data_IF_261704547947
#
_entry.id   IF_261704547947
#
_cell.length_a   1.000
_cell.length_b   1.000
_cell.length_c   1.000
_cell.angle_alpha   90.00
_cell.angle_beta   90.00
_cell.angle_gamma   90.00
#
_symmetry.space_group_name_H-M   'P 1'
#
loop_
_entity.id
_entity.type
_entity.pdbx_description
1 polymer ?
#
# COMPACT_ATOMS: atom_id res chain seq x y z
N UNK A 1 39.43 -30.12 -14.55
CA UNK A 1 38.43 -31.27 -14.06
C UNK A 1 37.55 -30.76 -13.52
N UNK A 2 36.31 -30.48 -13.34
CA UNK A 2 35.21 -29.59 -12.53
C UNK A 2 34.93 -30.31 -11.18
N UNK A 3 35.01 -29.38 -10.35
CA UNK A 3 34.01 -29.80 -8.92
C UNK A 3 33.19 -28.37 -9.14
N UNK A 4 31.90 -28.20 -9.78
CA UNK A 4 30.88 -27.41 -8.80
C UNK A 4 30.31 -27.82 -7.99
N UNK A 5 30.22 -27.19 -6.71
CA UNK A 5 29.33 -27.32 -5.67
C UNK A 5 29.73 -26.13 -4.36
N UNK A 6 29.39 -24.87 -4.98
CA UNK A 6 28.74 -24.27 -3.94
C UNK A 6 27.21 -23.35 -4.68
N UNK A 7 26.48 -24.12 -4.65
CA UNK A 7 25.05 -23.28 -4.84
C UNK A 7 24.71 -22.83 -3.44
N UNK A 8 24.48 -21.74 -3.25
CA UNK A 8 23.06 -21.01 -3.06
C UNK A 8 22.63 -21.39 -1.85
N UNK A 9 22.88 -21.16 -0.49
CA UNK A 9 22.43 -21.24 0.65
C UNK A 9 22.54 -19.89 1.33
N UNK A 10 20.92 -19.18 1.27
CA UNK A 10 21.01 -18.18 1.93
C UNK A 10 21.09 -16.62 1.92
N UNK A 11 20.67 -16.22 0.89
CA UNK A 11 20.46 -14.99 0.34
C UNK A 11 19.24 -14.25 0.57
N UNK A 12 18.36 -14.47 1.93
CA UNK A 12 17.25 -13.25 1.88
C UNK A 12 17.00 -13.30 3.50
N UNK A 13 17.83 -13.27 4.29
CA UNK A 13 18.22 -12.75 5.66
C UNK A 13 18.99 -11.63 5.64
N UNK A 14 18.87 -10.50 5.19
CA UNK A 14 19.13 -9.28 5.32
C UNK A 14 18.44 -8.31 6.15
N UNK A 15 19.26 -8.13 7.74
CA UNK A 15 17.73 -7.55 8.26
C UNK A 15 17.52 -6.59 8.06
N UNK A 16 16.16 -5.41 7.81
CA UNK A 16 16.61 -4.25 7.16
C UNK A 16 17.34 -3.42 7.31
N UNK A 17 18.14 -2.48 6.19
CA UNK A 17 19.32 -1.75 6.63
C UNK A 17 19.42 -0.75 7.84
N UNK A 18 20.10 -0.18 8.68
CA UNK A 18 20.18 0.32 9.62
C UNK A 18 19.59 1.78 8.86
N UNK A 19 18.41 2.37 9.54
CA UNK A 19 18.13 4.32 8.26
C UNK A 19 19.56 4.84 7.98
N UNK A 20 20.33 4.70 8.54
CA UNK A 20 21.95 5.34 8.09
C UNK A 20 22.54 4.87 6.50
N UNK A 21 21.90 3.75 6.67
CA UNK A 21 22.21 2.68 5.26
C UNK A 21 21.13 3.49 3.64
N UNK A 22 20.05 3.68 4.02
CA UNK A 22 18.76 4.25 3.41
C UNK A 22 19.43 5.53 2.78
N UNK A 23 19.65 6.32 3.68
CA UNK A 23 20.03 7.79 3.79
C UNK A 23 21.20 7.91 2.66
N UNK A 24 22.71 6.77 2.94
CA UNK A 24 23.74 6.91 2.23
C UNK A 24 23.30 6.12 0.72
N UNK A 25 22.23 5.21 0.54
CA UNK A 25 22.10 5.33 -0.69
C UNK A 25 21.17 6.12 -1.41
N UNK A 26 20.61 6.72 -0.95
CA UNK A 26 19.81 7.94 -1.24
C UNK A 26 20.74 9.23 -1.98
N UNK A 27 21.72 9.43 -0.92
CA UNK A 27 22.46 10.08 -1.11
C UNK A 27 23.41 9.79 -2.23
N UNK A 28 24.00 8.64 -2.65
CA UNK A 28 24.84 7.99 -3.90
C UNK A 28 23.84 8.29 -5.12
N UNK A 29 22.32 8.38 -5.10
CA UNK A 29 21.64 8.02 -5.67
C UNK A 29 21.31 10.06 -6.34
N UNK A 30 21.32 11.00 -5.70
CA UNK A 30 21.35 11.97 -5.52
C UNK A 30 22.44 12.71 -6.08
N UNK A 31 24.43 12.31 -5.38
CA UNK A 31 25.21 12.22 -6.30
C UNK A 31 25.26 12.15 -7.35
N UNK A 32 24.67 11.04 -7.92
CA UNK A 32 24.94 10.53 -9.33
C UNK A 32 24.00 10.86 -10.21
N UNK A 33 22.82 11.64 -10.24
CA UNK A 33 21.41 11.82 -10.81
C UNK A 33 21.54 13.86 -10.67
N UNK A 34 22.65 14.09 -9.97
CA UNK A 34 22.89 15.85 -9.60
C UNK A 34 23.76 15.97 -10.66
N UNK A 35 25.27 14.90 -10.92
CA UNK A 35 25.88 15.06 -11.87
C UNK A 35 27.24 15.87 -10.93
N UNK A 36 26.84 15.44 -9.73
CA UNK A 36 28.03 16.67 -8.41
C UNK A 36 29.06 15.58 -7.97
N UNK A 37 29.44 14.93 -8.70
CA UNK A 37 30.23 13.56 -8.29
C UNK A 37 31.52 14.00 -7.69
N UNK A 38 32.01 15.07 -8.66
CA UNK A 38 33.47 15.86 -8.13
C UNK A 38 33.54 16.63 -7.62
N UNK A 39 32.63 17.28 -7.15
CA UNK A 39 32.38 18.46 -5.82
C UNK A 39 33.24 18.06 -4.89
N UNK A 40 33.74 18.57 -3.78
CA UNK A 40 34.27 18.60 -2.61
C UNK A 40 33.28 17.91 -1.45
N UNK A 41 33.56 16.78 -0.96
CA UNK A 41 32.30 16.32 0.59
C UNK A 41 31.59 16.61 -0.33
N UNK A 42 30.97 15.82 -1.30
CA UNK A 42 29.90 15.48 -2.49
C UNK A 42 29.13 14.92 -2.03
N UNK A 43 29.76 13.84 -1.39
CA UNK A 43 28.67 12.57 -0.69
C UNK A 43 27.79 12.85 0.67
N UNK A 44 28.78 13.34 1.91
CA UNK A 44 28.44 14.04 2.76
C UNK A 44 27.32 14.51 2.56
N UNK A 45 27.55 15.78 1.93
CA UNK A 45 26.70 16.94 1.70
C UNK A 45 25.37 16.13 0.88
N UNK A 46 25.85 15.17 0.15
CA UNK A 46 24.18 14.47 -0.57
C UNK A 46 23.34 13.53 0.27
N UNK A 47 24.22 13.26 0.87
CA UNK A 47 23.58 12.44 2.43
C UNK A 47 22.78 13.43 3.23
N UNK A 48 23.63 14.07 3.45
CA UNK A 48 22.78 15.36 4.31
C UNK A 48 21.41 15.97 3.51
N UNK A 49 21.78 16.20 2.67
CA UNK A 49 20.61 16.58 1.64
C UNK A 49 19.08 15.29 1.57
N UNK A 50 20.06 14.13 1.25
CA UNK A 50 18.63 13.28 1.25
C UNK A 50 18.05 12.73 2.64
N UNK A 51 18.62 13.37 3.66
CA UNK A 51 17.87 13.25 5.10
C UNK A 51 16.70 14.08 5.22
N UNK A 52 17.54 15.40 4.62
CA UNK A 52 16.41 16.64 4.52
C UNK A 52 15.06 16.25 3.86
N UNK A 53 15.49 15.54 2.62
CA UNK A 53 14.17 15.15 1.93
C UNK A 53 13.49 13.78 2.01
N UNK A 54 13.99 13.01 3.32
CA UNK A 54 13.54 11.70 3.84
C UNK A 54 13.77 10.27 3.20
N UNK A 55 15.09 10.85 2.25
CA UNK A 55 15.04 9.48 1.62
C UNK A 55 14.53 8.99 0.37
N UNK A 56 13.70 9.45 0.10
CA UNK A 56 12.69 9.49 -1.07
C UNK A 56 13.24 9.93 -2.59
N UNK A 57 13.25 8.68 -3.15
CA UNK A 57 13.82 8.57 -5.00
C UNK A 57 13.28 9.78 -5.64
N UNK A 58 11.92 9.69 -5.44
CA UNK A 58 11.53 11.08 -6.35
C UNK A 58 11.66 12.15 -5.82
N UNK A 59 11.66 12.50 -4.92
CA UNK A 59 12.52 13.71 -3.97
C UNK A 59 13.69 14.25 -4.56
N UNK A 60 14.24 12.77 -3.99
CA UNK A 60 15.94 13.13 -4.82
C UNK A 60 16.18 12.92 -6.49
N UNK A 61 15.41 12.43 -7.59
CA UNK A 61 15.17 12.78 -8.53
C UNK A 61 14.53 14.29 -8.89
N UNK A 62 13.80 14.67 -7.91
CA UNK A 62 13.85 15.96 -8.58
C UNK A 62 14.41 16.99 -7.93
N UNK A 63 15.34 16.66 -6.77
CA UNK A 63 16.36 17.92 -6.41
C UNK A 63 17.49 17.74 -6.98
N UNK A 64 17.67 16.47 -7.89
CA UNK A 64 19.06 16.10 -9.03
C UNK A 64 18.47 17.05 -9.80
N UNK A 65 17.67 17.13 -10.59
CA UNK A 65 17.19 17.57 -11.96
C UNK A 65 17.39 19.44 -11.42
N UNK A 66 16.82 19.76 -10.08
CA UNK A 66 16.94 21.05 -10.01
C UNK A 66 18.19 21.68 -9.71
N UNK A 67 19.26 21.09 -9.17
CA UNK A 67 20.58 21.08 -9.57
C UNK A 67 21.36 21.29 -10.11
N UNK A 68 20.59 20.00 -11.29
CA UNK A 68 21.14 20.41 -12.75
C UNK A 68 20.79 21.64 -13.56
N UNK A 69 19.52 21.65 -13.52
CA UNK A 69 18.70 22.71 -14.08
C UNK A 69 18.67 24.35 -14.31
N UNK A 70 19.43 24.85 -12.66
CA UNK A 70 19.95 25.95 -11.93
C UNK A 70 21.20 25.99 -11.83
N UNK A 71 22.25 25.14 -12.54
CA UNK A 71 23.46 24.86 -12.72
C UNK A 71 24.35 25.00 -11.15
N UNK A 72 23.86 24.72 -9.84
CA UNK A 72 24.16 24.77 -8.52
C UNK A 72 25.16 23.24 -7.88
N UNK A 73 26.25 24.24 -7.62
CA UNK A 73 27.12 23.51 -6.75
C UNK A 73 26.16 22.91 -5.38
N UNK A 74 26.56 21.39 -4.76
CA UNK A 74 26.23 21.01 -3.86
C UNK A 74 25.69 22.23 -2.55
N UNK A 75 27.11 22.69 -2.42
CA UNK A 75 26.78 24.04 -0.74
C UNK A 75 26.29 25.22 -1.74
N UNK A 76 25.60 25.82 -2.39
CA UNK A 76 24.92 26.81 -3.39
C UNK A 76 23.55 26.17 -3.27
N UNK A 77 23.18 24.64 -3.31
CA UNK A 77 21.85 24.10 -3.48
C UNK A 77 21.47 24.15 -1.77
N UNK A 78 22.23 23.81 -1.26
CA UNK A 78 21.74 23.83 0.16
C UNK A 78 21.63 25.40 0.94
N UNK A 79 22.55 26.01 0.64
CA UNK A 79 21.89 27.68 0.94
C UNK A 79 20.89 28.11 -0.09
N UNK A 80 20.60 27.37 -1.20
CA UNK A 80 19.62 28.07 -1.82
C UNK A 80 18.50 27.65 -1.54
N UNK A 81 18.23 26.24 -0.79
CA UNK A 81 17.33 25.29 -0.25
C UNK A 81 16.95 26.19 1.28
N UNK A 82 17.88 26.78 2.14
CA UNK A 82 17.89 27.26 3.36
C UNK A 82 17.17 28.55 3.36
N UNK A 83 16.95 29.26 1.90
CA UNK A 83 16.82 30.72 1.85
C UNK A 83 14.96 30.47 1.17
N UNK A 84 14.65 29.56 0.37
CA UNK A 84 13.89 29.86 -0.39
C UNK A 84 13.06 28.29 -0.76
N UNK A 85 12.65 27.66 0.35
CA UNK A 85 12.11 26.38 0.61
C UNK A 85 10.57 26.15 -0.18
N UNK A 86 10.04 27.55 -0.29
CA UNK A 86 8.74 27.71 -1.19
C UNK A 86 8.98 28.02 -2.41
N UNK A 87 10.21 27.87 -2.83
CA UNK A 87 9.69 27.94 -4.50
C UNK A 87 10.43 26.06 -5.49
N UNK A 88 11.13 25.10 -4.39
CA UNK A 88 11.02 24.07 -4.62
C UNK A 88 10.28 23.29 -4.20
N UNK A 89 8.72 23.62 -3.38
CA UNK A 89 7.47 23.65 -3.42
C UNK A 89 6.67 24.22 -4.75
N UNK A 90 7.65 24.66 -5.90
CA UNK A 90 6.09 25.07 -6.93
C UNK A 90 7.13 24.49 -7.91
N UNK A 91 8.05 23.33 -8.12
CA UNK A 91 8.93 23.42 -9.40
C UNK A 91 8.62 22.25 -9.86
N UNK A 92 7.82 21.99 -11.34
CA UNK A 92 7.84 21.08 -12.10
C UNK A 92 9.00 19.81 -12.98
N UNK A 93 9.14 18.81 -12.20
CA UNK A 93 10.04 18.16 -13.26
C UNK A 93 9.21 17.79 -14.88
N UNK A 94 9.94 18.07 -15.42
CA UNK A 94 9.29 18.17 -17.04
C UNK A 94 8.98 16.30 -17.06
N UNK A 95 8.23 16.00 -17.44
CA UNK A 95 7.21 15.09 -17.47
C UNK A 95 6.02 14.72 -16.36
N UNK A 96 6.30 15.26 -15.37
CA UNK A 96 5.10 15.91 -14.46
C UNK A 96 4.43 16.27 -14.66
N UNK A 97 3.25 16.55 -14.10
CA UNK A 97 2.08 17.93 -14.48
C UNK A 97 2.49 18.39 -13.09
N UNK A 98 2.43 19.53 -13.26
CA UNK A 98 2.63 20.88 -12.11
C UNK A 98 1.74 20.10 -10.73
N UNK A 99 0.95 19.53 -10.57
CA UNK A 99 -0.40 18.84 -9.52
C UNK A 99 0.50 17.71 -8.98
N UNK A 100 1.66 16.99 -9.30
CA UNK A 100 2.40 15.79 -8.86
C UNK A 100 3.27 16.17 -8.22
N UNK A 101 3.97 17.36 -7.75
CA UNK A 101 4.71 17.64 -7.07
C UNK A 101 5.52 17.48 -5.74
N UNK A 102 6.69 17.10 -5.26
CA UNK A 102 7.26 16.87 -3.84
C UNK A 102 6.70 17.71 -2.71
N UNK A 103 6.21 19.03 -2.98
CA UNK A 103 5.21 19.88 -2.87
C UNK A 103 4.53 19.13 -1.83
N UNK A 104 3.18 18.50 -2.39
CA UNK A 104 2.47 18.13 -1.54
C UNK A 104 2.46 17.05 -0.15
N UNK A 105 3.92 16.87 -0.37
CA UNK A 105 4.32 15.69 0.88
C UNK A 105 4.55 16.42 1.79
N UNK A 106 5.57 18.27 1.72
CA UNK A 106 5.46 18.59 2.60
C UNK A 106 4.49 19.65 3.48
N UNK A 107 3.30 19.50 2.41
CA UNK A 107 1.88 20.16 3.18
C UNK A 107 1.14 19.18 3.89
N UNK A 108 1.99 17.60 4.63
CA UNK A 108 1.09 16.85 5.46
C UNK A 108 0.95 17.42 6.71
N UNK A 109 2.27 17.79 6.95
CA UNK A 109 2.33 18.21 8.43
C UNK A 109 1.06 19.12 8.93
N UNK A 110 0.87 20.18 7.39
CA UNK A 110 0.07 21.20 8.22
C UNK A 110 -1.54 21.12 7.81
N UNK A 111 -1.54 19.96 7.38
CA UNK A 111 -3.29 19.21 7.51
C UNK A 111 -3.89 19.18 9.26
N UNK A 112 -5.32 19.40 8.81
CA UNK A 112 -6.47 18.79 10.07
C UNK A 112 -5.97 17.66 10.60
N UNK A 113 -6.65 17.27 11.72
CA UNK A 113 -5.89 16.04 11.96
C UNK A 113 -7.13 14.90 11.01
N UNK A 114 -8.42 15.58 10.94
CA UNK A 114 -9.09 14.87 9.96
C UNK A 114 -9.03 14.40 8.78
N UNK A 115 -8.44 15.55 8.12
CA UNK A 115 -7.51 15.46 6.79
C UNK A 115 -6.85 14.76 6.88
N UNK A 116 -5.59 14.18 7.55
CA UNK A 116 -4.68 13.53 8.08
C UNK A 116 -5.47 11.80 8.30
N UNK A 117 -6.49 11.99 9.15
CA UNK A 117 -6.71 10.43 9.11
C UNK A 117 -7.28 9.77 8.01
N UNK A 118 -7.96 10.78 7.12
CA UNK A 118 -8.37 10.63 5.70
C UNK A 118 -7.24 10.06 4.82
N UNK A 119 -6.37 10.84 4.45
CA UNK A 119 -5.16 10.74 3.91
C UNK A 119 -4.28 9.26 4.56
N UNK A 120 -4.11 8.98 5.87
CA UNK A 120 -3.84 7.79 6.00
C UNK A 120 -4.10 6.11 5.43
N UNK A 121 -5.71 6.79 5.82
CA UNK A 121 -6.81 5.76 4.53
C UNK A 121 -6.50 5.21 3.93
N UNK A 122 -6.28 6.85 2.76
CA UNK A 122 -5.98 6.31 1.52
C UNK A 122 -4.99 5.75 0.85
N UNK A 123 -3.95 6.16 2.22
CA UNK A 123 -2.85 5.55 1.90
C UNK A 123 -2.74 3.73 1.42
N UNK A 124 -3.21 3.30 2.40
CA UNK A 124 -3.58 1.95 1.94
C UNK A 124 -4.23 1.37 1.03
N UNK A 125 -5.16 2.17 0.54
CA UNK A 125 -5.92 2.03 -0.58
C UNK A 125 -5.58 2.10 -2.19
N UNK A 126 -6.60 1.63 -3.11
CA UNK A 126 -6.24 1.88 -4.59
C UNK A 126 -5.89 3.82 -4.78
N UNK A 127 -4.79 3.74 -5.52
CA UNK A 127 -4.38 4.99 -5.98
C UNK A 127 -5.02 5.93 -7.06
N UNK A 128 -5.58 4.60 -7.85
CA UNK A 128 -6.06 5.04 -9.05
C UNK A 128 -7.86 5.67 -9.05
N UNK A 129 -8.61 4.59 -8.41
CA UNK A 129 -9.94 4.82 -7.97
C UNK A 129 -10.13 4.34 -6.76
N UNK A 130 -10.45 5.33 -5.62
CA UNK A 130 -11.23 5.42 -4.32
C UNK A 130 -12.78 5.94 -4.27
N UNK A 131 -13.40 5.05 -4.73
CA UNK A 131 -14.73 5.50 -4.56
C UNK A 131 -15.41 5.95 -3.39
N UNK A 132 -16.74 7.11 -3.30
CA UNK A 132 -17.14 7.48 -1.95
C UNK A 132 -18.00 6.71 -1.41
N UNK A 133 -18.43 5.34 -1.42
CA UNK A 133 -18.92 5.04 -0.98
C UNK A 133 -17.85 3.85 -0.19
N UNK A 134 -17.12 3.63 -0.19
CA UNK A 134 -16.11 3.19 0.45
C UNK A 134 -15.52 4.37 1.81
N UNK A 135 -15.55 4.88 1.24
CA UNK A 135 -15.05 6.52 2.47
C UNK A 135 -16.16 6.83 3.09
N UNK A 136 -17.40 6.42 2.92
CA UNK A 136 -18.45 7.03 3.48
C UNK A 136 -20.02 6.02 4.55
N UNK A 137 -19.67 4.55 3.54
CA UNK A 137 -20.30 3.85 4.33
C UNK A 137 -20.04 2.92 5.94
N UNK A 138 -21.19 3.31 6.70
CA UNK A 138 -20.05 2.43 8.21
C UNK A 138 -19.22 2.94 8.95
N UNK A 139 -19.00 4.47 8.75
CA UNK A 139 -17.75 4.85 8.93
C UNK A 139 -17.67 5.22 10.70
N UNK A 140 -18.53 4.87 11.26
CA UNK A 140 -19.05 4.47 12.66
C UNK A 140 -18.56 2.99 13.02
N UNK A 141 -18.26 2.22 12.68
CA UNK A 141 -16.74 0.94 12.56
C UNK A 141 -15.76 1.34 13.06
N UNK A 142 -15.21 2.57 12.02
CA UNK A 142 -14.21 2.51 11.79
C UNK A 142 -12.85 2.99 13.09
N UNK A 143 -12.35 2.34 13.84
CA UNK A 143 -11.49 2.54 14.76
C UNK A 143 -10.41 2.93 14.45
N UNK A 144 -10.56 4.65 14.27
CA UNK A 144 -8.98 5.03 13.85
C UNK A 144 -9.38 6.64 14.66
N UNK A 145 -8.28 7.32 15.07
CA UNK A 145 -8.30 8.33 15.98
C UNK A 145 -8.47 9.04 14.67
N UNK A 146 -9.03 10.14 14.99
CA UNK A 146 -10.02 11.71 13.88
C UNK A 146 -10.67 11.31 12.72
N UNK A 147 -10.68 9.91 12.74
CA UNK A 147 -11.36 9.41 11.37
C UNK A 147 -12.65 10.25 11.00
N UNK A 148 -13.01 10.98 9.88
CA UNK A 148 -14.33 11.38 9.89
C UNK A 148 -15.23 10.73 10.02
N UNK A 149 -16.19 10.50 10.58
CA UNK A 149 -17.40 9.91 10.97
C UNK A 149 -18.87 10.27 10.47
N UNK A 150 -19.18 11.85 9.54
CA UNK A 150 -20.05 12.16 9.82
C UNK A 150 -19.54 12.51 7.81
N UNK A 151 -20.58 12.44 6.98
CA UNK A 151 -20.52 12.72 5.94
C UNK A 151 -19.71 14.90 5.89
N UNK A 152 -20.14 15.65 6.72
CA UNK A 152 -19.60 16.82 6.89
C UNK A 152 -18.61 17.03 7.25
N UNK A 153 -17.89 15.79 8.05
CA UNK A 153 -16.18 16.05 8.64
C UNK A 153 -15.22 15.52 7.37
N UNK A 154 -16.55 14.29 6.55
CA UNK A 154 -16.04 13.95 5.61
C UNK A 154 -15.54 14.75 4.21
N UNK A 155 -16.55 15.54 4.00
CA UNK A 155 -16.23 16.43 3.22
C UNK A 155 -15.47 17.97 3.38
N UNK A 156 -15.21 18.29 4.88
CA UNK A 156 -14.05 19.15 4.94
C UNK A 156 -12.89 18.66 4.79
N UNK A 157 -12.76 17.46 5.41
CA UNK A 157 -11.77 17.01 5.21
C UNK A 157 -11.08 16.72 3.64
N UNK A 158 -11.91 15.74 2.79
CA UNK A 158 -11.72 15.63 1.20
C UNK A 158 -11.54 17.04 0.88
N UNK A 159 -12.44 18.52 1.38
CA UNK A 159 -11.84 19.46 0.48
C UNK A 159 -10.36 19.91 1.10
N UNK A 160 -10.14 19.68 2.30
CA UNK A 160 -8.59 20.22 2.50
C UNK A 160 -7.64 19.40 1.91
N UNK A 161 -7.90 18.05 1.64
CA UNK A 161 -6.94 17.04 0.72
C UNK A 161 -6.81 17.90 -0.31
N UNK A 162 -8.02 18.06 -1.37
CA UNK A 162 -8.29 18.79 -2.53
C UNK A 162 -7.45 19.95 -2.26
N UNK A 163 -7.73 20.84 -1.65
CA UNK A 163 -7.22 22.42 -1.38
C UNK A 163 -5.26 21.89 -1.66
N UNK A 164 -5.27 20.84 -1.02
CA UNK A 164 -3.28 20.89 -0.50
C UNK A 164 -2.97 20.14 -1.95
N UNK A 165 -3.67 19.85 -3.41
CA UNK A 165 -3.11 19.03 -4.11
C UNK A 165 -2.41 17.59 -3.71
N UNK A 166 -3.04 16.73 -2.52
CA UNK A 166 -2.98 15.66 -1.99
C UNK A 166 -3.86 14.41 -2.76
N UNK A 167 -4.88 14.87 -3.65
CA UNK A 167 -5.78 14.02 -3.91
C UNK A 167 -6.67 14.90 -5.01
N UNK A 168 -6.97 14.28 -6.32
CA UNK A 168 -7.49 14.91 -7.09
C UNK A 168 -9.14 13.58 -7.08
N UNK A 169 -10.38 14.78 -7.42
CA UNK A 169 -11.71 13.98 -7.14
C UNK A 169 -11.96 13.69 -9.15
N UNK A 170 -12.66 12.95 -9.41
CA UNK A 170 -13.47 12.60 -10.32
C UNK A 170 -15.01 12.79 -10.14
N UNK A 171 -15.20 13.84 -10.48
CA UNK A 171 -16.86 14.61 -9.74
C UNK A 171 -17.83 13.08 -10.84
N UNK A 172 -17.55 13.15 -12.50
CA UNK A 172 -18.35 12.27 -12.87
C UNK A 172 -18.64 10.78 -12.67
N UNK A 173 -17.41 10.59 -12.21
CA UNK A 173 -17.43 8.87 -11.45
C UNK A 173 -17.28 8.10 -10.69
N UNK A 174 -17.16 9.80 -9.86
CA UNK A 174 -17.81 9.86 -7.92
C UNK A 174 -15.95 8.88 -7.27
N UNK A 175 -15.26 9.25 -7.66
CA UNK A 175 -13.78 8.34 -6.82
C UNK A 175 -12.88 9.90 -6.93
N UNK A 176 -11.98 9.63 -5.94
CA UNK A 176 -10.64 9.90 -5.05
C UNK A 176 -9.77 9.08 -5.53
N UNK A 177 -8.37 9.92 -6.63
CA UNK A 177 -7.11 9.51 -7.00
C UNK A 177 -5.96 10.15 -6.13
N UNK A 178 -5.33 9.00 -6.08
CA UNK A 178 -4.13 9.78 -4.78
C UNK A 178 -2.87 9.47 -5.70
N UNK A 179 -1.86 10.16 -5.58
CA UNK A 179 -0.70 9.94 -6.36
C UNK A 179 0.00 8.71 -5.53
N UNK A 180 0.47 7.79 -5.91
CA UNK A 180 1.16 6.23 -5.59
C UNK A 180 2.40 7.09 -5.11
N UNK A 181 2.93 7.90 -5.14
CA UNK A 181 4.43 8.53 -4.28
C UNK A 181 3.64 9.24 -2.77
N UNK A 182 2.98 10.00 -3.09
CA UNK A 182 1.89 10.72 -1.96
C UNK A 182 1.55 9.25 -0.66
N UNK A 183 1.00 8.30 -1.19
CA UNK A 183 1.02 7.01 -0.69
C UNK A 183 1.98 6.09 0.29
N UNK A 184 2.66 6.44 -0.67
CA UNK A 184 4.29 5.89 0.04
C UNK A 184 4.82 6.68 1.04
N UNK A 185 4.99 7.80 0.88
CA UNK A 185 5.60 8.94 1.96
C UNK A 185 4.40 8.87 3.39
N UNK A 186 3.30 8.69 3.11
CA UNK A 186 2.60 8.81 4.33
C UNK A 186 2.76 7.47 4.90
N UNK A 187 2.66 5.86 4.36
CA UNK A 187 2.81 5.04 4.58
C UNK A 187 4.45 5.14 5.47
N UNK A 188 5.17 5.42 4.79
CA UNK A 188 6.78 5.80 5.52
C UNK A 188 6.87 6.45 6.79
N UNK A 189 5.75 7.40 6.73
CA UNK A 189 5.67 8.13 8.30
C UNK A 189 4.84 7.47 9.15
N UNK A 190 4.51 6.16 8.82
CA UNK A 190 3.07 5.37 10.50
C UNK A 190 4.39 4.66 10.62
N UNK A 191 4.13 4.53 12.21
CA UNK A 191 4.83 3.59 13.16
C UNK A 191 4.15 2.35 12.85
N UNK A 192 4.90 0.76 12.84
CA UNK A 192 3.51 0.10 12.64
C UNK A 192 2.45 -0.52 13.06
N UNK A 193 2.46 0.09 14.29
CA UNK A 193 1.21 0.03 15.50
C UNK A 193 0.29 1.44 14.42
N UNK A 194 0.36 2.49 14.29
CA UNK A 194 -0.30 3.23 13.54
C UNK A 194 -0.62 2.59 11.94
N UNK A 195 0.30 1.98 11.59
CA UNK A 195 -0.03 1.40 9.95
C UNK A 195 -0.89 0.41 10.28
N UNK A 196 -0.59 -0.60 10.92
CA UNK A 196 -2.13 -1.59 11.59
C UNK A 196 -3.25 -1.04 11.68
N UNK A 197 -3.35 0.14 12.52
CA UNK A 197 -4.83 0.83 13.14
C UNK A 197 -5.15 1.06 11.91
N UNK A 198 -4.94 1.83 10.54
CA UNK A 198 -5.14 2.35 9.27
C UNK A 198 -4.96 0.79 8.21
N UNK A 199 -4.59 0.37 8.12
CA UNK A 199 -4.92 -1.19 7.59
C UNK A 199 -6.48 -1.22 7.68
N UNK A 200 -6.27 -1.87 9.44
CA UNK A 200 -7.88 -2.63 9.70
C UNK A 200 -9.17 -1.70 9.48
N UNK A 201 -9.06 -0.12 10.03
CA UNK A 201 -9.64 0.53 9.43
C UNK A 201 -10.05 0.93 7.90
N UNK A 202 -8.84 0.80 7.11
CA UNK A 202 -9.35 0.32 5.96
C UNK A 202 -9.85 -1.42 5.08
N UNK A 203 -9.51 -2.00 5.82
CA UNK A 203 -10.45 -3.55 5.86
C UNK A 203 -11.84 -3.38 6.06
N UNK A 204 -12.09 -2.35 7.33
CA UNK A 204 -13.53 -2.93 7.58
C UNK A 204 -14.50 -1.65 6.39
N UNK A 205 -13.27 -0.71 6.29
CA UNK A 205 -14.47 0.02 5.01
C UNK A 205 -15.28 -0.36 3.93
N UNK A 206 -13.70 -0.76 3.31
CA UNK A 206 -13.74 -1.96 2.17
C UNK A 206 -14.88 -3.32 2.09
N UNK A 207 -14.38 -3.70 3.15
CA UNK A 207 -15.57 -5.22 3.83
C UNK A 207 -16.91 -4.43 3.64
N UNK A 208 -17.33 -3.38 3.96
CA UNK A 208 -18.53 -2.75 4.54
C UNK A 208 -19.50 -3.03 3.07
N UNK A 209 -18.60 -2.67 1.74
CA UNK A 209 -19.69 -2.16 0.77
C UNK A 209 -18.66 -3.01 -0.39
N UNK A 210 -17.92 -4.38 0.55
CA UNK A 210 -18.02 -5.67 -0.82
C UNK A 210 -18.97 -6.73 -0.41
N UNK A 211 -19.52 -6.76 -1.71
CA UNK A 211 -20.75 -8.31 -1.89
C UNK A 211 -20.59 -9.40 -1.33
N UNK A 212 -19.81 -9.57 -0.41
CA UNK A 212 -19.66 -11.42 -0.09
C UNK A 212 -20.79 -12.30 -0.24
N UNK A 213 -19.94 -13.30 -0.91
CA UNK A 213 -21.20 -14.49 -1.26
C UNK A 213 -21.84 -14.81 -0.38
N UNK A 214 -23.13 -14.83 -0.68
CA UNK A 214 -24.46 -15.57 -0.28
C UNK A 214 -24.26 -17.16 -0.57
N UNK A 215 -24.75 -18.23 -0.25
CA UNK A 215 -25.01 -19.39 -0.41
C UNK A 215 -26.05 -19.27 -1.96
N UNK A 216 -26.64 -18.69 -2.06
CA UNK A 216 -27.54 -18.66 -3.29
C UNK A 216 -27.15 -18.62 -4.32
N UNK A 217 -26.63 -17.44 -4.59
CA UNK A 217 -26.11 -17.23 -6.34
C UNK A 217 -24.82 -16.53 -6.09
N UNK A 218 -23.72 -16.73 -6.10
CA UNK A 218 -22.10 -16.54 -5.91
C UNK A 218 -21.85 -15.85 -7.33
N UNK A 219 -22.92 -16.10 -8.40
CA UNK A 219 -22.10 -15.52 -10.03
C UNK A 219 -23.18 -14.65 -10.29
N UNK A 220 -24.29 -13.64 -9.39
CA UNK A 220 -25.27 -12.62 -9.94
C UNK A 220 -24.07 -11.97 -10.80
N UNK A 221 -24.25 -11.33 -12.01
CA UNK A 221 -23.74 -9.93 -12.39
C UNK A 221 -23.60 -9.00 -12.29
N UNK A 222 -24.56 -8.53 -11.13
CA UNK A 222 -24.77 -7.24 -10.47
C UNK A 222 -23.42 -7.42 -9.37
N UNK A 223 -23.72 -8.48 -8.55
CA UNK A 223 -22.97 -8.65 -7.87
C UNK A 223 -20.87 -8.83 -7.92
N UNK A 224 -20.90 -9.30 -9.31
CA UNK A 224 -19.75 -9.66 -9.70
C UNK A 224 -19.34 -8.36 -10.60
N UNK A 225 -19.82 -7.45 -11.05
CA UNK A 225 -19.91 -5.82 -11.34
C UNK A 225 -19.09 -5.24 -10.01
N UNK A 226 -19.55 -5.27 -8.63
CA UNK A 226 -19.33 -4.62 -7.97
C UNK A 226 -18.16 -5.31 -7.08
N UNK A 227 -18.11 -6.49 -7.04
CA UNK A 227 -16.51 -7.57 -6.71
C UNK A 227 -15.58 -6.66 -7.55
N UNK A 228 -15.69 -6.42 -9.19
CA UNK A 228 -14.63 -5.94 -10.21
C UNK A 228 -14.33 -4.21 -10.30
N UNK A 229 -15.52 -3.75 -9.35
CA UNK A 229 -14.98 -2.40 -8.84
C UNK A 229 -14.38 -2.00 -7.49
N UNK A 230 -14.71 -2.81 -6.45
CA UNK A 230 -13.49 -2.71 -5.38
C UNK A 230 -12.75 -3.73 -5.40
N UNK A 231 -12.23 -4.48 -6.67
CA UNK A 231 -11.11 -5.57 -6.56
C UNK A 231 -9.72 -4.79 -6.43
N UNK A 232 -9.62 -3.66 -6.95
CA UNK A 232 -8.11 -3.18 -6.96
C UNK A 232 -8.18 -2.68 -5.41
N UNK A 233 -8.70 -2.39 -4.75
CA UNK A 233 -8.94 -2.20 -3.13
C UNK A 233 -7.86 -3.66 -2.32
N UNK A 234 -8.76 -4.53 -2.68
CA UNK A 234 -8.09 -5.54 -1.75
C UNK A 234 -6.47 -6.19 -2.56
N UNK A 235 -6.10 -6.02 -3.83
CA UNK A 235 -5.08 -6.06 -4.42
C UNK A 235 -4.19 -5.35 -3.46
N UNK A 236 -4.32 -3.63 -3.42
CA UNK A 236 -3.83 -2.91 -2.37
C UNK A 236 -3.29 -3.83 -0.88
N UNK A 237 -4.10 -4.26 -0.39
CA UNK A 237 -4.34 -4.86 0.78
C UNK A 237 -3.07 -5.83 0.92
N UNK A 238 -3.34 -6.51 -0.31
CA UNK A 238 -1.80 -7.61 -0.72
C UNK A 238 -0.69 -7.01 -1.00
N UNK A 239 -0.46 -6.03 -1.32
CA UNK A 239 0.73 -5.38 -1.79
C UNK A 239 1.26 -4.88 -0.69
N UNK A 240 0.53 -4.09 0.57
CA UNK A 240 0.90 -3.57 1.84
C UNK A 240 1.44 -4.20 2.70
N UNK A 241 1.10 -5.81 2.87
CA UNK A 241 1.48 -6.84 3.28
C UNK A 241 2.69 -7.90 3.09
N UNK A 242 2.60 -7.48 1.65
CA UNK A 242 4.25 -7.95 1.07
C UNK A 242 5.32 -7.29 1.36
N UNK A 243 4.95 -5.73 1.34
CA UNK A 243 5.94 -5.22 1.58
C UNK A 243 6.34 -4.93 3.44
N UNK A 244 5.67 -5.18 3.99
CA UNK A 244 5.87 -4.51 5.61
C UNK A 244 6.34 -6.23 6.01
N UNK A 245 5.88 -6.95 5.52
CA UNK A 245 6.07 -8.13 5.92
C UNK A 245 4.84 -8.48 7.02
N UNK A 246 3.84 -9.62 6.60
CA UNK A 246 2.79 -9.83 7.50
C UNK A 246 2.83 -10.58 8.94
N UNK A 247 3.96 -10.84 9.75
CA UNK A 247 4.30 -10.80 11.17
C UNK A 247 4.77 -9.43 11.74
N UNK A 248 4.73 -8.56 11.26
CA UNK A 248 5.23 -7.84 11.77
C UNK A 248 3.84 -6.59 12.13
N UNK A 249 2.92 -6.37 10.98
CA UNK A 249 1.67 -5.96 10.75
C UNK A 249 0.81 -6.28 11.64
N UNK A 250 0.84 -7.78 11.71
CA UNK A 250 -0.54 -8.44 12.88
C UNK A 250 -2.02 -8.17 12.67
N UNK A 251 -2.63 -8.18 11.13
CA UNK A 251 -3.67 -7.47 10.84
C UNK A 251 -5.05 -8.21 11.53
N UNK A 252 -5.92 -7.72 11.72
CA UNK A 252 -7.13 -8.12 12.37
C UNK A 252 -7.73 -9.18 11.17
N UNK A 253 -8.40 -10.70 12.01
CA UNK A 253 -8.93 -11.83 10.84
C UNK A 253 -9.74 -11.61 9.83
N UNK A 254 -10.41 -10.56 9.85
CA UNK A 254 -11.59 -9.83 8.99
C UNK A 254 -10.60 -9.66 7.57
N UNK A 255 -9.44 -9.08 7.41
CA UNK A 255 -9.23 -9.12 6.37
C UNK A 255 -8.93 -10.81 4.98
N UNK A 256 -9.05 -11.68 6.24
CA UNK A 256 -9.30 -13.09 5.40
C UNK A 256 -10.25 -13.39 4.50
N UNK A 257 -11.57 -12.63 4.82
CA UNK A 257 -12.56 -13.22 4.18
C UNK A 257 -12.32 -12.21 2.89
N UNK A 258 -12.38 -10.68 3.08
CA UNK A 258 -11.70 -10.32 1.47
C UNK A 258 -10.64 -10.84 0.49
N UNK A 259 -9.60 -11.68 1.11
CA UNK A 259 -8.67 -12.44 0.43
C UNK A 259 -9.41 -13.66 0.08
N UNK A 260 -9.86 -14.35 0.46
CA UNK A 260 -11.08 -15.60 0.58
C UNK A 260 -11.83 -15.20 -0.71
N UNK A 261 -12.11 -14.32 -0.73
CA UNK A 261 -13.35 -13.55 -2.02
C UNK A 261 -12.30 -13.53 -3.58
N UNK A 262 -11.06 -12.97 -3.20
CA UNK A 262 -10.81 -12.59 -3.79
C UNK A 262 -9.92 -13.75 -4.72
N UNK A 263 -9.61 -14.49 -3.82
CA UNK A 263 -9.04 -15.86 -4.34
C UNK A 263 -10.15 -16.40 -5.07
N UNK A 264 -11.47 -16.80 -5.08
CA UNK A 264 -12.55 -16.88 -5.49
C UNK A 264 -13.07 -16.38 -6.88
N UNK A 265 -12.61 -15.21 -6.64
CA UNK A 265 -12.75 -13.82 -7.90
C UNK A 265 -11.67 -14.43 -9.20
N UNK A 266 -10.89 -14.78 -8.86
CA UNK A 266 -9.85 -15.23 -9.66
C UNK A 266 -10.09 -16.66 -10.47
N UNK A 267 -10.11 -17.75 -9.41
CA UNK A 267 -11.03 -19.23 -9.76
C UNK A 267 -12.32 -18.98 -10.94
N UNK A 268 -13.10 -18.16 -10.69
CA UNK A 268 -14.20 -17.68 -11.50
C UNK A 268 -13.77 -17.60 -12.77
N UNK A 269 -12.41 -16.88 -13.05
CA UNK A 269 -12.02 -16.33 -13.88
C UNK A 269 -10.69 -16.28 -14.90
N UNK A 270 -10.97 -18.04 -14.34
CA UNK A 270 -9.31 -18.68 -14.80
C UNK A 270 -9.24 -18.55 -16.40
N UNK A 271 -8.08 -17.34 -16.33
CA UNK A 271 -7.48 -18.06 -18.22
C UNK A 271 -5.83 -17.28 -17.77
N UNK A 272 -5.23 -17.91 -18.18
CA UNK A 272 -3.75 -17.44 -17.76
C UNK A 272 -3.38 -17.16 -16.61
N UNK A 273 -2.32 -16.04 -16.06
CA UNK A 273 -1.93 -16.61 -14.37
C UNK A 273 -2.79 -16.10 -13.73
N UNK A 274 -4.06 -16.16 -13.59
CA UNK A 274 -4.71 -15.39 -12.51
C UNK A 274 -4.70 -16.47 -11.11
N UNK A 275 -4.91 -18.00 -12.20
CA UNK A 275 -4.89 -19.04 -10.62
C UNK A 275 -3.79 -18.53 -9.62
N UNK A 276 -2.52 -18.12 -10.18
CA UNK A 276 -1.28 -17.70 -9.26
C UNK A 276 -1.72 -16.72 -8.48
N UNK A 277 -2.60 -15.18 -8.75
CA UNK A 277 -2.73 -14.73 -7.76
C UNK A 277 -3.86 -15.41 -6.58
N UNK A 278 -4.80 -16.21 -7.11
CA UNK A 278 -5.65 -16.40 -6.51
C UNK A 278 -5.11 -17.57 -5.34
N UNK A 279 -4.06 -18.31 -5.54
CA UNK A 279 -3.08 -19.19 -4.76
C UNK A 279 -2.69 -17.96 -3.48
N UNK A 280 -2.13 -17.01 -4.19
CA UNK A 280 -1.13 -15.79 -3.06
C UNK A 280 -2.27 -15.45 -2.39
N UNK A 281 -3.57 -15.15 -3.08
CA UNK A 281 -4.40 -13.97 -1.64
C UNK A 281 -4.78 -15.60 -0.51
N UNK A 282 -5.14 -17.00 -1.21
CA UNK A 282 -4.90 -18.29 -0.24
C UNK A 282 -3.94 -18.12 0.53
N UNK A 283 -2.81 -18.23 0.32
CA UNK A 283 -1.95 -18.17 1.42
C UNK A 283 -1.57 -17.00 2.26
N UNK A 284 -1.57 -15.96 2.00
CA UNK A 284 -2.42 -14.78 2.83
C UNK A 284 -3.14 -14.76 3.78
N UNK A 285 -4.29 -15.50 3.66
CA UNK A 285 -5.41 -15.63 4.01
C UNK A 285 -4.99 -16.67 5.07
N UNK A 286 -4.20 -18.04 4.86
CA UNK A 286 -4.18 -19.20 6.29
C UNK A 286 -2.93 -19.33 6.58
N UNK A 287 -1.94 -17.88 6.06
CA UNK A 287 -1.22 -17.07 6.97
C UNK A 287 -1.38 -16.29 8.33
N UNK A 288 -2.88 -15.65 8.10
CA UNK A 288 -3.57 -14.59 9.45
C UNK A 288 -4.22 -15.86 10.16
N UNK A 289 -4.70 -16.44 9.70
CA UNK A 289 -5.58 -17.60 10.55
C UNK A 289 -5.20 -18.45 11.52
N UNK A 290 -3.70 -19.10 10.92
CA UNK A 290 -2.66 -19.41 11.16
C UNK A 290 -2.43 -18.83 12.17
N UNK A 291 -2.24 -17.85 12.91
CA UNK A 291 -1.74 -17.00 14.04
C UNK A 291 -2.94 -16.92 15.18
N UNK A 292 -2.49 -16.97 16.25
CA UNK A 292 -3.60 -17.63 17.42
C UNK A 292 -4.55 -16.18 17.27
N UNK A 293 -5.34 -17.29 17.49
CA UNK A 293 -6.85 -16.57 18.74
C UNK A 293 -7.84 -15.50 18.12
N UNK A 294 -8.74 -15.68 17.28
CA UNK A 294 -10.30 -15.34 16.47
C UNK A 294 -10.71 -15.02 18.53
N UNK A 295 -11.39 -14.09 18.88
CA UNK A 295 -12.21 -13.83 19.66
C UNK A 295 -13.74 -14.82 18.92
N UNK A 296 -13.79 -15.16 18.37
CA UNK A 296 -15.43 -15.84 17.79
C UNK A 296 -14.38 -16.69 16.45
N UNK A 297 -14.74 -17.94 17.60
CA UNK A 297 -14.06 -19.21 17.44
C UNK A 297 -15.00 -19.62 15.63
N UNK A 298 -16.07 -18.92 15.59
CA UNK A 298 -17.24 -19.89 14.68
C UNK A 298 -16.75 -18.80 13.32
N UNK A 299 -16.79 -17.72 13.45
CA UNK A 299 -16.73 -16.87 12.15
C UNK A 299 -14.70 -17.47 11.49
N UNK A 300 -13.72 -17.78 12.59
CA UNK A 300 -12.42 -18.28 12.38
C UNK A 300 -12.43 -19.29 11.39
N UNK A 301 -12.99 -20.25 12.22
CA UNK A 301 -13.14 -21.80 11.27
C UNK A 301 -13.94 -21.55 9.77
N UNK A 302 -15.12 -20.77 9.98
CA UNK A 302 -15.72 -20.60 8.63
C UNK A 302 -14.68 -20.03 7.53
N UNK A 303 -13.82 -19.09 7.81
CA UNK A 303 -13.03 -18.25 7.15
C UNK A 303 -11.75 -19.69 6.60
N UNK A 304 -11.37 -20.38 7.47
CA UNK A 304 -10.12 -21.47 7.40
C UNK A 304 -10.88 -22.51 6.78
N UNK A 305 -12.10 -22.84 6.50
CA UNK A 305 -12.60 -23.51 5.88
C UNK A 305 -12.51 -22.80 4.43
N UNK A 306 -13.25 -21.81 4.53
CA UNK A 306 -12.99 -21.31 3.26
C UNK A 306 -11.58 -20.88 2.30
N UNK A 307 -10.61 -21.03 3.31
CA UNK A 307 -9.38 -20.70 2.87
C UNK A 307 -8.86 -21.95 2.29
N UNK A 308 -8.84 -23.10 2.77
CA UNK A 308 -8.45 -24.44 2.60
C UNK A 308 -9.23 -24.75 1.58
N UNK A 309 -10.43 -24.81 1.32
CA UNK A 309 -11.57 -24.89 -0.08
C UNK A 309 -10.81 -24.01 -1.29
N UNK A 310 -10.59 -23.12 -1.13
CA UNK A 310 -10.22 -22.23 -2.50
C UNK A 310 -8.64 -23.21 -2.69
N UNK A 311 -7.63 -23.11 -1.05
CA UNK A 311 -6.48 -23.46 -2.03
C UNK A 311 -6.46 -25.14 -2.65
N UNK A 312 -7.06 -25.46 -1.82
CA UNK A 312 -7.33 -26.81 -2.63
C UNK A 312 -7.83 -26.74 -4.50
N UNK A 313 -8.82 -26.07 -4.63
CA UNK A 313 -9.08 -25.37 -5.76
C UNK A 313 -8.00 -25.11 -6.93
N UNK A 314 -7.17 -23.84 -6.03
CA UNK A 314 -5.96 -23.65 -6.73
C UNK A 314 -5.22 -24.08 -7.13
N UNK A 315 -4.58 -25.56 -6.23
CA UNK A 315 -3.52 -26.27 -6.27
C UNK A 315 -4.06 -27.30 -7.37
N UNK A 316 -5.17 -27.71 -7.49
CA UNK A 316 -5.48 -28.44 -8.07
C UNK A 316 -5.32 -28.31 -9.86
N UNK A 317 -5.78 -26.94 -10.24
CA UNK A 317 -6.06 -26.51 -11.08
C UNK A 317 -4.39 -26.28 -11.61
N UNK A 318 -3.49 -25.71 -10.31
CA UNK A 318 -1.74 -25.38 -10.67
C UNK A 318 -1.19 -27.09 -10.62
N UNK A 319 -1.93 -27.93 -10.63
CA UNK A 319 -0.99 -28.91 -10.40
C UNK A 319 0.04 -29.51 -9.18
N UNK A 320 -0.61 -28.93 -7.82
CA UNK A 320 0.46 -28.88 -7.23
C UNK A 320 -0.07 -30.28 -5.79
N UNK A 321 1.03 -30.51 -5.86
CA UNK A 321 1.12 -31.56 -4.09
C UNK A 321 -0.15 -31.02 -3.25
N UNK A 322 -0.23 -29.86 -3.16
CA UNK A 322 -1.27 -28.92 -1.66
C UNK A 322 -2.66 -29.64 -2.13
N UNK A 323 -3.55 -29.95 -3.28
CA UNK A 323 -4.61 -29.97 -3.74
C UNK A 323 -5.19 -31.15 -2.28
N UNK A 324 -4.93 -32.08 -2.42
CA UNK A 324 -5.05 -33.34 -1.82
C UNK A 324 -4.74 -32.96 -0.01
N UNK A 325 -3.82 -32.17 0.25
CA UNK A 325 -3.86 -32.08 1.76
C UNK A 325 -4.81 -30.85 1.94
N UNK A 326 -5.44 -29.60 1.18
CA UNK A 326 -6.01 -28.66 1.56
C UNK A 326 -7.81 -28.91 1.90
N UNK A 327 -7.56 -30.06 0.82
CA UNK A 327 -9.12 -30.66 0.77
C UNK A 327 -9.37 -31.68 2.26
N UNK A 328 -8.55 -31.98 2.38
CA UNK A 328 -8.78 -32.88 3.41
C UNK A 328 -8.57 -31.80 4.90
N UNK A 329 -8.15 -30.94 5.02
CA UNK A 329 -8.47 -29.60 6.27
C UNK A 329 -9.75 -29.35 5.68
N UNK A 330 -10.20 -28.68 4.80
CA UNK A 330 -11.30 -28.77 4.52
C UNK A 330 -12.75 -29.06 5.14
N UNK A 331 -12.51 -30.31 4.89
CA UNK A 331 -13.81 -31.49 4.99
C UNK A 331 -13.66 -31.50 6.59
N UNK A 332 -12.20 -31.90 7.12
CA UNK A 332 -12.59 -31.26 9.01
C UNK A 332 -12.85 -30.36 9.26
N UNK A 333 -13.06 -29.61 8.75
CA UNK A 333 -13.48 -28.23 9.44
C UNK A 333 -14.95 -28.31 9.32
N UNK A 334 -15.65 -28.98 8.50
CA UNK A 334 -16.99 -29.33 8.20
C UNK A 334 -17.72 -30.00 9.08
N UNK A 335 -16.97 -30.68 9.57
CA UNK A 335 -17.60 -32.34 10.36
C UNK A 335 -17.81 -31.90 12.45
#
# INVERSE_FOLDING_TARGET
MCNEDRVWKNSWAMAPPPLSCLYEEAGRLLQKTSNRESDPGSFDTCVSIAERLGGLPLAIAQMAHQIRHKHLSLTEFVEYYDHDTRKFQEASIPGLTKQQTVTSIWNIESLPPPAVSLLRVLSVLDSDATYKDVLTTSTSKVVLEHYPKTKVDYFEARETLIKSSLVTRNIELGFLTIHRLVQEVVRHQLETGELRAVYNAAVVLVSDVWPFSDEMNPNRADRLHKVQRHFPQVTMFKSVLEHEEVGKLKPEVAVAALFNEASWSYILRSRGYGLQDGAAFVALSLQFLGIEGSEDENLHSKLLADAYRFQGITAFYMGSDLAVPSCKEWISLLV
#
